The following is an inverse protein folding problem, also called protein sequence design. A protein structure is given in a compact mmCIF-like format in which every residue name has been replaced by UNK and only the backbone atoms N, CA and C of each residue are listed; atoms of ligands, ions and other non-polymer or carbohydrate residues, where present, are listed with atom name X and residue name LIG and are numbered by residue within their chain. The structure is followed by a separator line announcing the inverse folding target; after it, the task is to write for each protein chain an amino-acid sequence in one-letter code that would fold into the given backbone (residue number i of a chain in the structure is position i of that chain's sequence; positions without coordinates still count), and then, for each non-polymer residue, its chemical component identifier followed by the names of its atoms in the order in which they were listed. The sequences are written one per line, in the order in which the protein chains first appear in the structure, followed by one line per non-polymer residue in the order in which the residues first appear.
data_IF_331758586808
#
_entry.id   IF_331758586808
#
_cell.length_a   1.000
_cell.length_b   1.000
_cell.length_c   1.000
_cell.angle_alpha   90.00
_cell.angle_beta   90.00
_cell.angle_gamma   90.00
#
_symmetry.space_group_name_H-M   'P 1'
#
loop_
_entity.id
_entity.type
_entity.pdbx_description
1 polymer ?
#
# COMPACT_ATOMS: atom_id res chain seq x y z
N UNK A 1 40.96 46.30 -28.47
CA UNK A 1 39.15 46.34 -28.72
C UNK A 1 38.73 45.10 -28.35
N UNK A 2 37.99 45.82 -27.92
CA UNK A 2 36.75 44.26 -26.62
C UNK A 2 36.30 43.52 -28.18
N UNK A 3 36.72 42.36 -27.97
CA UNK A 3 36.64 41.15 -28.62
C UNK A 3 34.51 40.90 -28.57
N UNK A 4 34.13 41.38 -28.93
CA UNK A 4 32.31 41.67 -29.08
C UNK A 4 31.98 39.92 -29.43
N UNK A 5 32.47 38.60 -28.70
CA UNK A 5 31.64 37.15 -29.03
C UNK A 5 30.06 37.69 -28.95
N UNK A 6 29.79 37.12 -30.18
CA UNK A 6 28.44 37.49 -31.47
C UNK A 6 27.62 35.90 -30.20
N UNK A 7 26.57 36.35 -29.27
CA UNK A 7 25.95 35.31 -28.04
C UNK A 7 25.02 34.91 -29.08
N UNK A 8 24.62 33.48 -29.06
CA UNK A 8 23.19 32.86 -29.97
C UNK A 8 21.89 33.32 -29.22
N UNK A 9 21.07 33.28 -29.83
CA UNK A 9 19.20 33.69 -29.25
C UNK A 9 19.54 32.49 -27.98
N UNK A 10 19.93 31.28 -28.75
CA UNK A 10 19.31 30.61 -27.66
C UNK A 10 20.23 30.70 -26.17
N UNK A 11 21.12 30.72 -26.16
CA UNK A 11 22.22 31.71 -25.60
C UNK A 11 21.75 32.59 -24.15
N UNK A 12 21.32 33.55 -25.08
CA UNK A 12 20.44 34.60 -24.41
C UNK A 12 19.19 34.43 -23.97
N UNK A 13 18.23 33.27 -24.46
CA UNK A 13 17.36 32.63 -23.78
C UNK A 13 17.73 32.07 -22.11
N UNK A 14 18.63 31.19 -22.40
CA UNK A 14 19.60 30.48 -21.24
C UNK A 14 19.55 30.91 -20.10
N UNK A 15 20.43 32.55 -20.23
CA UNK A 15 20.93 32.98 -19.90
C UNK A 15 19.93 34.00 -18.83
N UNK A 16 18.15 34.29 -19.35
CA UNK A 16 17.59 34.88 -19.21
C UNK A 16 16.67 34.39 -18.46
N UNK A 17 16.84 32.89 -19.01
CA UNK A 17 15.74 31.53 -17.88
C UNK A 17 16.87 31.65 -16.89
N UNK A 18 17.49 30.93 -16.76
CA UNK A 18 18.78 31.18 -15.41
C UNK A 18 18.35 32.37 -14.06
N UNK A 19 18.22 33.48 -14.70
CA UNK A 19 18.27 34.37 -13.96
C UNK A 19 16.55 35.14 -13.15
N UNK A 20 15.68 34.36 -14.01
CA UNK A 20 14.19 34.16 -13.85
C UNK A 20 14.20 33.44 -12.46
N UNK A 21 15.01 31.90 -12.78
CA UNK A 21 15.46 30.83 -11.45
C UNK A 21 15.51 31.67 -10.48
N UNK A 22 16.24 33.17 -10.17
CA UNK A 22 16.99 33.43 -8.73
C UNK A 22 18.26 33.21 -9.10
N UNK A 23 19.62 32.95 -9.96
CA UNK A 23 20.59 32.82 -10.04
C UNK A 23 21.10 34.34 -10.00
N UNK A 24 22.61 34.30 -9.02
CA UNK A 24 22.86 35.98 -9.15
C UNK A 24 23.59 36.11 -10.67
N UNK A 25 22.74 37.34 -10.93
CA UNK A 25 23.37 38.11 -12.24
C UNK A 25 24.76 38.09 -12.28
N UNK A 26 25.89 38.66 -11.33
CA UNK A 26 27.53 38.04 -11.16
C UNK A 26 27.90 37.15 -11.47
N UNK A 27 27.33 36.26 -11.13
CA UNK A 27 27.41 34.25 -11.21
C UNK A 27 26.84 34.06 -12.50
N UNK A 28 26.00 34.34 -13.16
CA UNK A 28 25.58 34.02 -14.72
C UNK A 28 26.76 34.89 -16.03
N UNK A 29 26.90 35.94 -15.57
CA UNK A 29 27.86 37.15 -16.40
C UNK A 29 28.82 36.90 -16.60
N UNK A 30 29.94 36.03 -15.38
CA UNK A 30 31.34 35.39 -15.34
C UNK A 30 30.97 33.74 -15.85
N UNK A 31 30.09 33.70 -16.07
CA UNK A 31 29.90 32.05 -16.27
C UNK A 31 29.91 32.29 -18.06
N UNK A 32 28.97 33.17 -18.32
CA UNK A 32 28.89 33.69 -20.03
C UNK A 32 29.49 33.98 -20.76
N UNK A 33 30.25 35.20 -19.49
CA UNK A 33 31.30 35.95 -20.37
C UNK A 33 30.52 37.20 -21.18
N UNK A 34 29.58 37.54 -20.28
CA UNK A 34 28.54 38.74 -21.08
C UNK A 34 28.36 39.76 -20.11
N UNK A 35 28.24 41.13 -20.42
CA UNK A 35 28.25 42.23 -19.34
C UNK A 35 26.94 42.23 -18.62
N UNK A 36 26.60 42.32 -17.36
CA UNK A 36 26.14 42.41 -16.68
C UNK A 36 24.49 43.30 -16.81
N UNK A 37 25.25 44.47 -17.58
CA UNK A 37 23.98 45.68 -18.17
C UNK A 37 23.49 44.84 -19.21
N UNK A 38 23.96 43.74 -20.04
CA UNK A 38 23.19 42.87 -20.98
C UNK A 38 21.98 42.03 -20.44
N UNK A 39 22.45 41.71 -19.38
CA UNK A 39 21.92 40.42 -18.97
C UNK A 39 20.96 41.47 -18.24
N UNK A 40 20.65 42.41 -17.82
CA UNK A 40 19.46 43.24 -17.39
C UNK A 40 18.55 43.44 -17.98
N UNK A 41 19.42 43.85 -19.50
CA UNK A 41 18.38 44.60 -20.28
C UNK A 41 17.12 43.27 -21.47
N UNK A 42 18.19 42.47 -20.94
CA UNK A 42 17.72 40.78 -21.44
C UNK A 42 16.11 40.47 -20.68
N UNK A 43 16.43 40.52 -19.41
CA UNK A 43 15.75 40.07 -18.29
C UNK A 43 14.71 40.72 -18.39
N UNK A 44 14.83 41.93 -18.11
CA UNK A 44 13.57 43.26 -18.12
C UNK A 44 12.90 42.82 -19.38
N UNK A 45 13.71 42.82 -20.77
CA UNK A 45 12.65 42.47 -21.86
C UNK A 45 12.09 41.45 -22.11
N UNK A 46 12.32 40.41 -21.48
CA UNK A 46 11.58 38.96 -21.25
C UNK A 46 10.53 39.01 -20.54
N UNK A 47 10.83 39.61 -19.03
CA UNK A 47 9.75 40.16 -18.30
C UNK A 47 8.38 40.42 -18.87
N UNK A 48 8.55 41.71 -19.27
CA UNK A 48 7.92 42.46 -19.73
C UNK A 48 6.89 42.04 -20.89
N UNK A 49 7.33 41.02 -22.05
CA UNK A 49 7.25 40.55 -23.17
C UNK A 49 6.43 39.08 -22.44
N UNK A 50 6.79 38.68 -21.44
CA UNK A 50 5.81 37.72 -20.79
C UNK A 50 4.71 37.94 -19.75
N UNK A 51 4.83 39.06 -19.62
CA UNK A 51 3.62 39.74 -18.40
C UNK A 51 2.31 40.40 -19.87
N UNK A 52 3.03 40.85 -20.64
CA UNK A 52 2.07 40.87 -22.09
C UNK A 52 1.03 39.92 -22.41
N UNK A 53 2.17 38.97 -22.71
CA UNK A 53 1.61 37.45 -23.45
C UNK A 53 0.97 36.53 -22.86
N UNK A 54 0.61 36.80 -21.07
CA UNK A 54 0.60 36.48 -20.37
C UNK A 54 -1.13 37.50 -19.96
N UNK A 55 -1.01 38.41 -20.23
CA UNK A 55 -2.42 39.25 -19.80
C UNK A 55 -3.71 38.87 -20.63
N UNK A 56 -4.91 38.26 -20.01
CA UNK A 56 -6.27 37.98 -20.62
C UNK A 56 -6.35 38.89 -21.40
N UNK A 57 -6.05 38.68 -22.72
CA UNK A 57 -6.72 39.48 -23.82
C UNK A 57 -8.21 38.78 -23.94
N UNK A 58 -8.58 37.38 -23.90
CA UNK A 58 -9.86 36.55 -24.33
C UNK A 58 -9.49 35.84 -23.00
N UNK A 59 -10.96 35.51 -22.90
CA UNK A 59 -11.53 34.57 -21.85
C UNK A 59 -10.64 33.32 -21.99
N UNK A 60 -9.78 32.61 -21.56
CA UNK A 60 -8.77 31.66 -21.31
C UNK A 60 -10.25 30.51 -21.84
N UNK A 61 -9.65 29.39 -22.11
CA UNK A 61 -9.98 27.92 -22.93
C UNK A 61 -11.35 27.77 -22.40
N UNK A 62 -12.42 28.17 -22.89
CA UNK A 62 -14.21 27.96 -22.27
C UNK A 62 -14.04 26.63 -22.14
N UNK A 63 -13.87 26.47 -20.55
CA UNK A 63 -13.86 24.73 -19.58
C UNK A 63 -15.83 24.62 -19.96
N UNK A 64 -15.62 23.74 -20.62
CA UNK A 64 -17.51 22.98 -20.90
C UNK A 64 -17.87 22.72 -19.72
N UNK A 65 -18.82 23.46 -19.19
CA UNK A 65 -19.22 23.65 -17.81
C UNK A 65 -19.70 22.21 -17.45
N UNK A 66 -20.56 21.84 -18.55
CA UNK A 66 -20.80 20.34 -18.19
C UNK A 66 -19.85 18.90 -17.91
N UNK A 67 -18.86 19.08 -18.95
CA UNK A 67 -17.62 18.14 -18.43
C UNK A 67 -17.20 17.78 -16.94
N UNK A 68 -16.53 19.33 -16.48
CA UNK A 68 -16.30 18.83 -15.18
C UNK A 68 -17.10 18.64 -14.30
N UNK A 69 -18.20 18.95 -14.25
CA UNK A 69 -19.52 18.84 -12.81
C UNK A 69 -19.61 17.24 -13.18
N UNK A 70 -19.96 16.33 -14.09
CA UNK A 70 -19.77 15.31 -14.47
C UNK A 70 -18.85 14.04 -13.86
N UNK A 71 -17.86 14.85 -13.94
CA UNK A 71 -16.46 13.99 -13.79
C UNK A 71 -16.31 14.30 -12.61
N UNK A 72 -16.68 15.21 -11.68
CA UNK A 72 -16.82 15.79 -10.14
C UNK A 72 -17.62 14.53 -9.17
N UNK A 73 -19.13 14.47 -9.59
CA UNK A 73 -19.78 13.61 -9.37
C UNK A 73 -19.61 12.61 -9.76
N UNK A 74 -18.82 11.55 -10.56
CA UNK A 74 -18.41 10.69 -10.80
C UNK A 74 -17.15 10.26 -9.68
N UNK A 75 -16.14 11.31 -9.40
CA UNK A 75 -15.27 11.15 -8.62
C UNK A 75 -16.24 10.94 -6.84
N UNK A 76 -16.88 11.72 -6.78
CA UNK A 76 -17.49 12.06 -5.42
C UNK A 76 -18.27 10.10 -5.27
N UNK A 77 -18.66 9.94 -5.68
CA UNK A 77 -19.24 8.44 -6.15
C UNK A 77 -19.04 7.29 -5.86
N UNK A 78 -17.00 7.29 -6.25
CA UNK A 78 -16.24 6.70 -6.40
C UNK A 78 -15.13 7.13 -4.99
N UNK A 79 -15.17 8.04 -4.29
CA UNK A 79 -14.51 8.09 -3.25
C UNK A 79 -15.44 7.31 -2.14
N UNK A 80 -16.99 7.44 -2.30
CA UNK A 80 -17.95 6.55 -1.17
C UNK A 80 -18.34 5.55 -1.39
N UNK A 81 -18.04 4.97 -2.12
CA UNK A 81 -17.51 3.36 -2.62
C UNK A 81 -16.26 2.51 -1.94
N UNK A 82 -15.02 3.34 -2.24
CA UNK A 82 -14.20 3.09 -1.59
C UNK A 82 -14.31 3.51 0.14
N UNK A 83 -14.59 4.67 0.91
CA UNK A 83 -14.83 4.77 2.37
C UNK A 83 -15.88 3.84 2.58
N UNK A 84 -16.77 2.86 2.04
CA UNK A 84 -17.65 1.72 2.66
C UNK A 84 -16.77 0.41 2.26
N UNK A 85 -16.23 0.30 1.39
CA UNK A 85 -14.72 -0.91 1.10
C UNK A 85 -13.74 -1.17 2.23
N UNK A 86 -13.21 0.31 2.74
CA UNK A 86 -12.39 0.47 3.83
C UNK A 86 -12.93 -0.43 4.98
N UNK A 87 -14.33 0.31 5.31
CA UNK A 87 -15.48 0.09 6.41
C UNK A 87 -14.96 -1.78 6.50
N UNK A 88 -15.68 -2.35 5.42
CA UNK A 88 -15.69 -3.95 5.30
C UNK A 88 -14.37 -4.18 5.54
N UNK A 89 -13.48 -3.92 5.10
CA UNK A 89 -12.18 -4.44 5.12
C UNK A 89 -11.61 -4.43 6.48
N UNK A 90 -11.62 -3.10 7.60
CA UNK A 90 -11.60 -3.07 8.91
C UNK A 90 -12.35 -4.01 9.69
N UNK A 91 -13.92 -4.45 9.12
CA UNK A 91 -14.82 -5.32 10.05
C UNK A 91 -14.03 -6.74 9.81
N UNK A 92 -13.62 -6.77 8.50
CA UNK A 92 -13.00 -8.29 8.51
C UNK A 92 -11.73 -8.77 9.26
N UNK A 93 -11.04 -7.37 8.85
CA UNK A 93 -9.01 -7.81 9.72
C UNK A 93 -9.53 -8.21 11.64
N UNK A 94 -10.37 -6.96 12.08
CA UNK A 94 -10.95 -7.50 13.70
C UNK A 94 -11.68 -8.97 13.53
N UNK A 95 -12.21 -9.37 12.37
CA UNK A 95 -12.65 -11.03 12.72
C UNK A 95 -11.61 -11.93 12.54
N UNK A 96 -10.57 -11.60 11.64
CA UNK A 96 -9.44 -12.40 11.60
C UNK A 96 -8.64 -12.17 12.51
N UNK A 97 -8.35 -11.34 13.15
CA UNK A 97 -7.43 -11.10 14.49
C UNK A 97 -7.98 -11.82 15.24
N UNK A 98 -9.82 -11.92 15.38
CA UNK A 98 -10.40 -12.39 17.03
C UNK A 98 -10.37 -14.12 16.62
N UNK A 99 -10.46 -14.45 15.43
CA UNK A 99 -10.33 -15.97 15.18
C UNK A 99 -8.50 -16.33 15.09
N UNK A 100 -7.36 -15.67 14.73
CA UNK A 100 -5.83 -15.74 15.10
C UNK A 100 -6.06 -15.94 17.06
N UNK A 101 -7.05 -15.38 17.64
CA UNK A 101 -6.72 -15.01 19.10
C UNK A 101 -7.04 -16.28 19.33
N UNK A 102 -8.53 -17.09 19.48
CA UNK A 102 -8.80 -18.07 19.40
C UNK A 102 -7.99 -19.78 19.53
N UNK A 103 -7.23 -19.18 17.81
CA UNK A 103 -6.90 -20.59 17.30
C UNK A 103 -5.80 -20.49 18.92
N UNK A 104 -4.70 -19.70 18.89
CA UNK A 104 -3.65 -19.76 19.34
C UNK A 104 -3.81 -20.06 21.18
N UNK A 105 -5.19 -19.73 21.62
CA UNK A 105 -5.72 -20.13 23.20
C UNK A 105 -5.71 -22.09 22.66
N UNK A 106 -6.23 -21.97 21.68
CA UNK A 106 -6.55 -23.68 21.18
C UNK A 106 -5.15 -24.25 21.04
N UNK A 107 -4.24 -23.97 20.74
CA UNK A 107 -2.93 -24.81 20.43
C UNK A 107 -2.12 -24.40 21.89
N UNK A 108 -2.62 -24.09 22.66
CA UNK A 108 -2.13 -24.10 24.39
C UNK A 108 -2.99 -24.21 25.54
N UNK A 109 -3.82 -24.92 25.37
CA UNK A 109 -4.77 -25.59 26.22
C UNK A 109 -4.82 -27.14 26.47
N UNK A 110 -4.15 -27.40 25.56
CA UNK A 110 -4.06 -29.38 25.80
C UNK A 110 -3.19 -30.15 26.41
N UNK A 111 -3.80 -30.21 27.96
CA UNK A 111 -2.80 -31.27 28.08
C UNK A 111 -1.53 -32.11 28.26
N UNK A 112 -0.63 -32.15 27.76
CA UNK A 112 -0.25 -33.60 27.23
C UNK A 112 -0.37 -34.70 28.27
N UNK A 113 -1.11 -36.06 27.57
CA UNK A 113 -1.07 -36.88 28.82
C UNK A 113 0.13 -37.47 29.19
N UNK A 114 -0.07 -37.89 31.05
CA UNK A 114 1.12 -38.71 31.58
C UNK A 114 1.50 -39.82 30.73
N UNK A 115 0.36 -40.37 31.11
CA UNK A 115 0.57 -42.35 30.27
C UNK A 115 -0.46 -42.30 29.04
N UNK A 116 0.33 -43.19 28.56
CA UNK A 116 -0.77 -43.63 26.97
C UNK A 116 -2.13 -44.57 27.76
N UNK A 117 -3.23 -43.81 27.68
CA UNK A 117 -4.89 -44.40 27.95
C UNK A 117 -4.85 -45.44 27.16
N UNK A 118 -4.00 -46.45 25.93
CA UNK A 118 -4.42 -47.60 25.07
C UNK A 118 -3.20 -48.72 25.92
N UNK A 119 -2.62 -48.21 26.69
CA UNK A 119 -1.50 -49.54 27.21
C UNK A 119 -0.72 -48.89 28.20
N UNK A 120 -1.06 -47.79 29.15
CA UNK A 120 -0.32 -47.30 29.79
C UNK A 120 0.76 -46.93 29.90
N UNK A 121 1.48 -46.96 28.99
CA UNK A 121 2.97 -46.48 28.92
C UNK A 121 3.43 -45.13 29.06
N UNK A 122 4.30 -44.50 29.43
CA UNK A 122 4.66 -43.62 30.23
C UNK A 122 6.02 -42.26 29.05
N UNK A 123 5.81 -42.62 28.08
CA UNK A 123 6.16 -41.56 26.68
C UNK A 123 5.38 -41.68 26.04
N UNK A 124 5.29 -40.36 25.68
CA UNK A 124 3.79 -39.97 24.55
C UNK A 124 4.68 -39.14 23.61
N UNK A 125 4.62 -39.52 22.46
CA UNK A 125 5.66 -38.29 21.49
C UNK A 125 4.32 -37.08 20.94
N UNK A 126 4.92 -36.21 20.26
CA UNK A 126 3.78 -35.27 19.78
C UNK A 126 3.84 -36.00 18.48
N UNK A 127 2.74 -36.17 17.57
CA UNK A 127 2.72 -36.19 16.28
C UNK A 127 3.09 -35.13 15.44
N UNK A 128 3.75 -35.54 14.05
CA UNK A 128 4.43 -34.31 13.88
C UNK A 128 3.45 -33.06 12.80
N UNK A 129 3.91 -32.36 12.37
CA UNK A 129 2.84 -31.41 11.49
C UNK A 129 2.78 -32.06 10.16
N UNK A 130 1.34 -32.13 9.31
CA UNK A 130 1.58 -32.31 8.39
C UNK A 130 0.43 -31.35 7.67
N UNK A 131 1.41 -30.77 6.45
CA UNK A 131 0.49 -30.23 5.30
C UNK A 131 -0.75 -30.59 4.77
N UNK A 132 -1.89 -29.91 5.35
CA UNK A 132 -2.87 -30.54 4.62
C UNK A 132 -2.98 -29.33 3.12
N UNK A 133 -3.61 -29.98 2.30
CA UNK A 133 -3.59 -29.70 0.67
C UNK A 133 -5.02 -28.70 0.78
N UNK A 134 -4.72 -27.36 0.52
CA UNK A 134 -5.74 -26.26 0.91
C UNK A 134 -7.27 -26.54 -0.03
N UNK A 135 -7.00 -27.33 -0.97
CA UNK A 135 -8.20 -27.99 -1.87
C UNK A 135 -9.08 -28.82 -1.12
N UNK A 136 -8.34 -29.71 -0.08
CA UNK A 136 -9.29 -30.59 0.84
C UNK A 136 -9.82 -29.81 1.78
N UNK A 137 -9.10 -28.96 2.66
CA UNK A 137 -9.77 -27.77 3.67
C UNK A 137 -10.86 -26.94 3.00
N UNK A 138 -10.70 -26.78 1.95
CA UNK A 138 -12.17 -25.77 1.64
C UNK A 138 -13.30 -26.44 0.98
N UNK A 139 -12.91 -27.44 0.04
CA UNK A 139 -14.09 -28.59 0.01
C UNK A 139 -14.63 -29.64 0.93
N UNK A 140 -14.12 -29.27 2.46
CA UNK A 140 -14.61 -29.69 3.80
C UNK A 140 -15.48 -28.85 4.70
N UNK A 141 -14.55 -27.30 4.69
CA UNK A 141 -15.78 -25.80 4.57
C UNK A 141 -16.83 -25.58 3.93
N UNK A 142 -16.88 -26.32 2.93
CA UNK A 142 -18.10 -25.58 2.31
C UNK A 142 -19.22 -26.91 1.93
N UNK A 143 -19.28 -27.86 2.69
CA UNK A 143 -20.32 -28.19 3.36
C UNK A 143 -20.66 -27.83 5.21
N UNK A 144 -21.69 -27.42 4.77
CA UNK A 144 -22.18 -26.55 6.30
C UNK A 144 -22.20 -27.17 7.27
N UNK A 145 -21.39 -28.37 7.80
CA UNK A 145 -21.36 -28.32 8.88
C UNK A 145 -19.58 -28.23 9.49
N UNK A 146 -19.52 -27.10 10.47
CA UNK A 146 -18.12 -26.82 10.44
C UNK A 146 -17.20 -28.29 11.10
N UNK A 147 -16.64 -29.24 10.49
CA UNK A 147 -16.05 -29.94 10.65
C UNK A 147 -14.51 -30.15 11.64
N UNK A 148 -14.58 -30.05 12.84
CA UNK A 148 -13.69 -30.45 13.74
C UNK A 148 -12.32 -31.35 12.85
N UNK A 149 -11.48 -30.53 12.42
CA UNK A 149 -10.38 -31.42 11.78
C UNK A 149 -9.52 -31.63 13.08
N UNK A 150 -9.69 -33.17 13.41
CA UNK A 150 -9.07 -33.89 14.85
C UNK A 150 -7.34 -34.05 14.38
N UNK A 151 -6.90 -32.79 14.45
CA UNK A 151 -5.09 -32.90 14.21
C UNK A 151 -4.88 -34.00 15.37
N UNK A 152 -4.49 -35.67 14.83
CA UNK A 152 -3.97 -36.18 15.84
C UNK A 152 -2.63 -35.67 16.64
N UNK A 153 -2.47 -35.02 18.07
CA UNK A 153 -1.55 -34.48 18.34
C UNK A 153 -0.68 -35.56 19.18
N UNK A 154 -0.76 -36.10 19.72
CA UNK A 154 0.24 -37.51 19.99
C UNK A 154 -0.32 -39.12 19.68
N UNK A 155 1.32 -39.63 19.62
CA UNK A 155 1.26 -41.22 19.36
C UNK A 155 2.45 -41.86 20.13
N UNK A 156 1.85 -43.14 21.08
CA UNK A 156 2.41 -43.68 21.49
C UNK A 156 3.32 -44.68 21.27
N UNK A 157 4.63 -44.67 21.52
CA UNK A 157 5.65 -45.51 20.84
C UNK A 157 5.70 -46.50 20.95
N UNK A 158 5.08 -47.51 22.24
CA UNK A 158 4.88 -48.59 22.40
C UNK A 158 4.00 -49.48 21.68
N UNK A 159 2.50 -48.73 21.56
CA UNK A 159 1.30 -49.31 21.39
C UNK A 159 1.06 -48.71 19.59
N UNK A 160 2.15 -47.25 19.31
CA UNK A 160 1.63 -46.82 17.96
C UNK A 160 0.18 -46.63 17.87
N UNK A 161 -0.07 -46.65 19.02
CA UNK A 161 -2.19 -45.86 19.18
C UNK A 161 -1.95 -44.64 18.93
N UNK A 162 -2.83 -43.91 18.23
CA UNK A 162 -3.12 -42.13 18.02
C UNK A 162 -3.84 -41.86 19.51
N UNK A 163 -3.40 -41.14 20.01
CA UNK A 163 -3.78 -40.79 21.80
C UNK A 163 -4.90 -39.27 21.23
N UNK A 164 -6.04 -39.25 20.95
CA UNK A 164 -7.05 -37.82 21.14
C UNK A 164 -7.42 -37.60 22.63
N UNK A 165 -7.07 -36.35 22.66
CA UNK A 165 -8.01 -35.75 24.30
C UNK A 165 -9.27 -35.86 23.69
N UNK A 166 -9.66 -36.33 24.17
CA UNK A 166 -11.42 -36.35 24.26
C UNK A 166 -12.20 -35.10 23.74
N UNK A 167 -13.20 -35.33 22.25
CA UNK A 167 -13.96 -34.18 21.90
C UNK A 167 -14.38 -33.26 22.54
N UNK A 168 -14.33 -31.85 23.16
CA UNK A 168 -14.92 -30.99 23.81
C UNK A 168 -15.98 -30.57 22.83
N UNK A 169 -17.04 -30.62 22.80
CA UNK A 169 -17.98 -29.75 22.57
C UNK A 169 -18.23 -28.66 22.24
N UNK A 170 -17.63 -27.55 21.47
CA UNK A 170 -17.67 -26.49 21.73
C UNK A 170 -18.05 -25.69 20.74
N UNK A 171 -19.55 -25.15 21.48
CA UNK A 171 -20.00 -23.91 20.71
C UNK A 171 -19.24 -22.63 20.54
N UNK A 172 -19.15 -22.77 19.24
CA UNK A 172 -18.47 -21.65 19.21
C UNK A 172 -19.71 -20.26 18.53
N UNK A 173 -20.38 -19.82 19.54
CA UNK A 173 -21.31 -19.05 19.23
C UNK A 173 -20.88 -17.61 18.24
N UNK A 174 -21.20 -17.57 17.31
CA UNK A 174 -20.60 -16.65 15.96
C UNK A 174 -22.28 -15.24 16.55
N UNK A 175 -21.78 -14.59 17.26
CA UNK A 175 -22.59 -13.11 17.85
C UNK A 175 -21.83 -12.40 16.85
#
# INVERSE_FOLDING_TARGET
MKNSRSISIKEKILIVCQVIAGEKIQRVARRHRVSRPSIYIWTQKALDTLEEALKPEKRGPKFKKGKVDAKDKLIEEQKEKMAESGDIISEKEKQIENLRGKINLQKNSLPRPSKCPHCGFEKIYKNGTYKIKPERFFEQLQKDKEIEITVQQFICPYCRSSVYTSKKKRKIILS
#
